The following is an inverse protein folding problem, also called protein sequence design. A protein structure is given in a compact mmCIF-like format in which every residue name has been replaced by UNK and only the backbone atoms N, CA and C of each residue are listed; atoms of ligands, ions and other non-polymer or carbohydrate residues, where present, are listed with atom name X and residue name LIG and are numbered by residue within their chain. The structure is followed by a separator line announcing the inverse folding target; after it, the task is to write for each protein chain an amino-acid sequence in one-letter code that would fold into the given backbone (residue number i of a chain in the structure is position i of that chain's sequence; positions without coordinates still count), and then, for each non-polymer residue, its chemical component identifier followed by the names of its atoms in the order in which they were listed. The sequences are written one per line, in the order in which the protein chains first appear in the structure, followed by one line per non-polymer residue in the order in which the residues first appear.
data_IF_325095756126
#
_entry.id   IF_325095756126
#
_cell.length_a   1.000
_cell.length_b   1.000
_cell.length_c   1.000
_cell.angle_alpha   90.00
_cell.angle_beta   90.00
_cell.angle_gamma   90.00
#
_symmetry.space_group_name_H-M   'P 1'
#
loop_
_entity.id
_entity.type
_entity.pdbx_description
1 polymer ?
#
# COMPACT_ATOMS: atom_id res chain seq x y z
N UNK A 1 41.02 -40.69 38.04
CA UNK A 1 41.34 -39.98 37.36
C UNK A 1 40.61 -39.79 35.74
N UNK A 2 39.14 -39.99 35.64
CA UNK A 2 38.25 -40.00 35.15
C UNK A 2 37.24 -39.05 35.14
N UNK A 3 37.06 -38.69 36.40
CA UNK A 3 35.86 -38.02 37.05
C UNK A 3 36.46 -36.45 36.22
N UNK A 4 37.39 -35.97 36.26
CA UNK A 4 38.08 -34.92 36.22
C UNK A 4 38.01 -34.13 35.07
N UNK A 5 37.69 -34.81 33.82
CA UNK A 5 38.14 -34.21 31.96
C UNK A 5 36.51 -34.07 32.28
N UNK A 6 35.52 -34.31 32.26
CA UNK A 6 34.34 -34.41 31.83
C UNK A 6 33.54 -32.96 32.22
N UNK A 7 33.75 -32.70 33.57
CA UNK A 7 33.39 -31.45 34.41
C UNK A 7 34.44 -29.96 33.33
N UNK A 8 35.68 -30.31 32.59
CA UNK A 8 36.07 -29.18 32.24
C UNK A 8 35.69 -29.06 30.52
N UNK A 9 35.08 -30.55 30.14
CA UNK A 9 34.72 -30.20 28.64
C UNK A 9 33.17 -29.38 28.86
N UNK A 10 32.08 -29.79 30.06
CA UNK A 10 31.06 -29.17 29.60
C UNK A 10 30.99 -27.57 30.26
N UNK A 11 32.15 -27.10 30.95
CA UNK A 11 32.22 -25.67 31.34
C UNK A 11 32.49 -24.78 30.28
N UNK A 12 33.43 -25.94 29.25
CA UNK A 12 33.98 -25.15 27.82
C UNK A 12 32.87 -25.13 26.84
N UNK A 13 32.07 -26.15 27.12
CA UNK A 13 31.19 -25.86 26.01
C UNK A 13 29.78 -24.75 26.82
N UNK A 14 29.29 -24.81 27.61
CA UNK A 14 28.38 -23.59 28.29
C UNK A 14 29.26 -22.14 27.93
N UNK A 15 30.20 -22.42 28.10
CA UNK A 15 31.47 -20.79 27.55
C UNK A 15 31.34 -20.31 26.07
N UNK A 16 31.42 -21.31 25.34
CA UNK A 16 31.47 -21.21 23.95
C UNK A 16 29.52 -20.82 23.74
N UNK A 17 28.59 -21.49 24.37
CA UNK A 17 27.34 -21.23 24.24
C UNK A 17 27.14 -19.41 24.22
N UNK A 18 27.37 -19.20 25.42
CA UNK A 18 27.42 -17.65 26.00
C UNK A 18 28.13 -16.43 24.92
N UNK A 19 29.08 -17.02 24.14
CA UNK A 19 29.56 -15.98 23.48
C UNK A 19 28.96 -15.83 21.93
N UNK A 20 28.15 -16.39 21.84
CA UNK A 20 27.29 -16.31 20.12
C UNK A 20 26.43 -15.25 20.35
N UNK A 21 25.76 -14.68 21.51
CA UNK A 21 24.37 -14.41 21.75
C UNK A 21 24.01 -12.84 21.68
N UNK A 22 25.54 -11.99 20.93
CA UNK A 22 25.68 -10.90 20.77
C UNK A 22 26.23 -10.12 19.63
N UNK A 23 25.74 -10.91 18.58
CA UNK A 23 25.66 -9.74 16.80
C UNK A 23 24.57 -9.91 16.79
N UNK A 24 23.43 -9.01 17.59
CA UNK A 24 22.50 -8.59 16.64
C UNK A 24 23.17 -6.92 16.34
N UNK A 25 23.65 -6.83 15.28
CA UNK A 25 23.87 -5.87 14.27
C UNK A 25 22.81 -4.60 15.03
N UNK A 26 23.30 -3.90 16.09
CA UNK A 26 22.18 -2.59 16.28
C UNK A 26 22.39 -2.00 14.73
N UNK A 27 21.46 -1.62 14.26
CA UNK A 27 21.23 -0.70 13.44
C UNK A 27 21.46 0.58 13.92
N UNK A 28 22.60 1.43 13.71
CA UNK A 28 23.13 2.41 14.02
C UNK A 28 21.63 3.32 13.77
N UNK A 29 20.96 4.16 14.67
CA UNK A 29 20.06 5.13 14.39
C UNK A 29 20.51 6.20 13.74
N UNK A 30 20.93 6.86 12.89
CA UNK A 30 21.04 7.45 11.97
C UNK A 30 20.56 8.86 12.36
N UNK A 31 20.49 9.49 12.60
CA UNK A 31 19.52 10.84 12.77
C UNK A 31 19.28 11.65 11.78
N UNK A 32 17.80 12.17 11.56
CA UNK A 32 17.74 13.01 10.12
C UNK A 32 18.41 14.09 10.05
N UNK A 33 19.03 14.32 8.62
CA UNK A 33 19.65 15.35 8.27
C UNK A 33 18.82 16.51 8.39
N UNK A 34 19.21 17.68 8.78
CA UNK A 34 18.61 19.15 8.73
C UNK A 34 17.48 19.18 9.25
N UNK A 35 17.12 18.35 11.18
CA UNK A 35 16.44 18.88 12.06
C UNK A 35 16.42 20.33 12.54
N UNK A 36 17.39 20.64 12.15
CA UNK A 36 17.33 22.29 13.26
C UNK A 36 16.83 23.11 11.93
N UNK A 37 17.20 23.23 10.98
CA UNK A 37 17.06 24.16 9.44
C UNK A 37 15.41 23.68 9.63
N UNK A 38 14.41 22.95 9.46
CA UNK A 38 13.35 22.62 9.45
C UNK A 38 12.64 22.87 10.66
N UNK A 39 13.23 23.30 11.61
CA UNK A 39 12.44 23.42 12.94
C UNK A 39 11.73 24.89 12.67
N UNK A 40 12.48 25.42 12.10
CA UNK A 40 11.53 27.20 11.92
C UNK A 40 10.46 27.04 10.97
N UNK A 41 10.05 26.16 9.93
CA UNK A 41 9.26 26.00 9.34
C UNK A 41 7.93 25.04 10.00
N UNK A 42 8.71 23.92 10.94
CA UNK A 42 7.44 23.03 11.75
C UNK A 42 6.95 23.76 12.88
N UNK A 43 7.41 25.16 12.98
CA UNK A 43 6.99 25.86 14.51
C UNK A 43 5.95 26.37 14.05
N UNK A 44 4.89 26.44 12.66
CA UNK A 44 3.60 26.79 12.53
C UNK A 44 3.08 25.92 11.39
N UNK A 45 3.68 25.16 10.34
CA UNK A 45 3.81 23.54 9.88
C UNK A 45 3.39 22.36 10.43
N UNK A 46 4.10 22.44 11.40
CA UNK A 46 3.69 21.02 12.70
C UNK A 46 2.56 21.47 13.05
N UNK A 47 1.62 22.20 13.30
CA UNK A 47 0.88 22.47 14.50
C UNK A 47 -0.70 22.87 13.77
N UNK A 48 -1.45 22.73 14.42
CA UNK A 48 -3.21 23.12 13.98
C UNK A 48 -3.31 24.93 14.29
N UNK A 49 -2.24 24.97 14.78
CA UNK A 49 -2.11 26.53 15.17
C UNK A 49 -1.08 27.28 15.61
N UNK A 50 -0.55 28.52 14.89
CA UNK A 50 0.63 29.39 14.96
C UNK A 50 0.40 30.61 15.52
N UNK A 51 1.16 31.55 16.01
CA UNK A 51 1.44 32.52 16.08
C UNK A 51 2.64 33.45 15.73
N UNK A 52 2.01 34.24 15.08
CA UNK A 52 2.97 35.32 14.44
C UNK A 52 2.68 37.17 15.34
N UNK A 53 3.76 37.75 14.83
CA UNK A 53 3.59 39.14 15.38
C UNK A 53 3.15 39.77 13.90
N UNK A 54 1.71 41.01 14.10
CA UNK A 54 1.40 41.59 13.09
C UNK A 54 1.95 42.73 13.56
N UNK A 55 2.71 43.32 12.34
CA UNK A 55 2.89 44.80 12.46
C UNK A 55 1.81 46.10 12.68
N UNK A 56 0.92 45.55 11.93
CA UNK A 56 -0.23 46.25 11.46
C UNK A 56 -0.98 46.74 12.80
N UNK A 57 -1.47 45.70 13.86
CA UNK A 57 -1.89 45.55 14.73
C UNK A 57 -1.35 45.74 16.14
N UNK A 58 0.31 45.45 15.94
CA UNK A 58 1.06 45.63 17.44
C UNK A 58 1.21 44.87 18.13
N UNK A 59 0.53 43.29 18.10
CA UNK A 59 0.84 41.84 18.46
C UNK A 59 0.91 40.97 17.94
N UNK A 60 1.09 40.30 18.83
CA UNK A 60 0.76 38.94 18.03
C UNK A 60 -0.57 38.02 17.91
N UNK A 61 -0.53 37.62 17.22
CA UNK A 61 -2.48 37.36 16.55
C UNK A 61 -1.70 35.81 16.39
N UNK A 62 -2.87 35.19 17.48
CA UNK A 62 -2.84 33.28 16.67
C UNK A 62 -3.79 32.86 16.03
N UNK A 63 -3.81 32.38 14.87
CA UNK A 63 -4.27 31.51 13.37
C UNK A 63 -4.11 30.60 14.06
N UNK A 64 -5.26 29.56 13.34
CA UNK A 64 -5.58 28.29 12.63
C UNK A 64 -4.83 27.88 11.24
N UNK A 65 -3.79 27.02 11.72
CA UNK A 65 -3.34 26.34 9.93
C UNK A 65 -4.31 25.68 9.34
N UNK A 66 -4.15 26.04 7.78
CA UNK A 66 -5.37 24.64 7.21
C UNK A 66 -4.81 23.76 7.13
N UNK A 67 -5.18 23.08 7.51
CA UNK A 67 -4.99 21.38 7.53
C UNK A 67 -4.47 20.41 6.45
N UNK A 68 -4.47 21.43 5.28
CA UNK A 68 -3.59 21.40 3.78
C UNK A 68 -2.22 21.26 4.15
N UNK A 69 -1.93 22.42 4.81
CA UNK A 69 -0.11 22.76 5.54
C UNK A 69 0.00 22.37 6.49
N UNK A 70 -0.44 21.29 7.31
CA UNK A 70 0.14 20.92 8.30
C UNK A 70 0.80 19.58 7.99
N UNK A 71 2.32 19.93 8.44
CA UNK A 71 2.86 18.39 8.14
C UNK A 71 3.11 17.58 9.17
N UNK A 72 2.92 16.57 10.09
CA UNK A 72 3.34 15.60 10.77
C UNK A 72 5.02 15.53 11.15
N UNK A 73 5.50 15.88 11.59
CA UNK A 73 7.00 15.97 11.88
C UNK A 73 7.66 14.34 12.23
N UNK A 74 6.53 13.52 12.81
CA UNK A 74 7.07 12.50 13.41
C UNK A 74 6.59 11.40 12.24
N UNK A 75 6.13 11.87 11.31
CA UNK A 75 5.76 11.07 9.90
C UNK A 75 6.88 11.52 8.50
N UNK A 76 7.22 12.80 8.50
CA UNK A 76 7.98 13.45 7.77
C UNK A 76 9.77 12.71 8.02
N UNK A 77 10.10 12.71 9.18
CA UNK A 77 11.56 11.97 9.73
C UNK A 77 11.23 10.83 9.55
N UNK A 78 10.29 10.07 9.16
CA UNK A 78 10.17 8.85 8.86
C UNK A 78 10.36 8.12 7.63
N UNK A 79 9.75 9.27 6.55
CA UNK A 79 9.78 9.07 4.78
C UNK A 79 10.81 9.18 4.24
N UNK A 80 10.81 8.62 3.19
CA UNK A 80 11.80 8.36 2.16
C UNK A 80 12.58 9.79 2.30
N UNK A 81 12.02 10.85 2.34
CA UNK A 81 12.85 11.93 2.08
C UNK A 81 12.78 13.01 3.26
N UNK A 82 13.23 12.24 4.75
CA UNK A 82 13.89 12.38 5.52
C UNK A 82 15.00 13.31 5.84
N UNK A 83 15.51 13.20 5.21
CA UNK A 83 16.84 14.16 5.19
C UNK A 83 17.34 15.11 3.66
N UNK A 84 16.08 15.66 3.70
CA UNK A 84 16.03 17.22 2.75
C UNK A 84 15.58 18.32 3.70
N UNK A 85 15.82 19.69 3.35
CA UNK A 85 15.58 20.49 4.20
C UNK A 85 14.33 20.41 3.13
N UNK A 86 13.16 21.82 3.98
CA UNK A 86 11.98 22.09 3.11
C UNK A 86 12.17 22.72 2.03
N UNK A 87 13.08 23.69 2.02
CA UNK A 87 13.54 24.43 1.00
C UNK A 87 14.52 24.10 -0.49
N UNK A 88 14.35 22.46 -0.41
CA UNK A 88 14.92 21.99 -1.80
C UNK A 88 13.90 21.77 -2.18
N UNK A 89 12.79 21.59 -1.84
CA UNK A 89 11.26 21.06 -2.29
C UNK A 89 10.60 22.40 -2.91
N UNK A 90 10.71 23.22 -1.95
CA UNK A 90 9.61 24.55 -1.67
C UNK A 90 10.64 25.78 -1.99
N UNK A 91 9.93 26.92 -2.64
CA UNK A 91 10.85 27.90 -3.13
C UNK A 91 11.74 28.93 -1.39
N UNK A 92 13.04 28.70 -1.77
CA UNK A 92 13.63 29.58 -0.99
C UNK A 92 12.88 30.89 -0.13
N UNK A 93 12.04 31.05 -0.94
CA UNK A 93 11.32 32.68 -0.42
C UNK A 93 10.22 32.55 0.51
N UNK A 94 10.21 31.24 0.75
CA UNK A 94 9.13 30.74 1.98
C UNK A 94 10.00 30.71 3.21
N UNK A 95 11.41 31.40 3.35
CA UNK A 95 12.24 31.61 4.72
C UNK A 95 12.21 32.67 5.05
N UNK A 96 12.16 33.49 3.59
CA UNK A 96 12.43 35.26 3.89
C UNK A 96 11.34 35.83 4.76
N UNK A 97 10.07 35.32 4.71
CA UNK A 97 8.92 36.63 5.51
C UNK A 97 7.93 35.78 6.00
N UNK A 98 7.15 36.12 7.29
CA UNK A 98 6.25 35.15 8.03
C UNK A 98 5.29 36.54 8.33
N UNK A 99 4.21 36.12 8.27
CA UNK A 99 3.40 35.04 7.34
C UNK A 99 4.14 35.22 5.87
N UNK A 100 3.96 33.91 5.10
CA UNK A 100 4.47 34.44 3.32
C UNK A 100 3.42 34.94 2.87
N UNK A 101 4.28 35.85 1.82
CA UNK A 101 3.28 36.46 0.65
C UNK A 101 2.32 35.27 0.07
N UNK A 102 0.87 35.81 0.05
CA UNK A 102 0.23 35.30 -0.95
C UNK A 102 0.61 34.28 -2.27
N UNK A 103 1.58 34.81 -3.16
CA UNK A 103 1.92 34.86 -3.90
C UNK A 103 2.74 33.65 -4.61
N UNK A 104 3.51 33.92 -3.54
CA UNK A 104 4.56 32.50 -3.26
C UNK A 104 3.86 30.85 -3.64
N UNK A 105 2.54 30.88 -3.31
CA UNK A 105 1.55 29.68 -3.60
C UNK A 105 1.16 29.22 -4.83
N UNK A 106 1.84 30.59 -6.06
CA UNK A 106 1.23 30.31 -7.23
C UNK A 106 3.19 29.66 -8.22
N UNK A 107 4.33 30.10 -6.82
CA UNK A 107 5.20 29.43 -7.64
C UNK A 107 5.22 27.91 -7.84
N UNK A 108 5.97 27.40 -9.09
CA UNK A 108 6.00 25.92 -9.34
C UNK A 108 6.61 24.77 -8.15
N UNK A 109 6.12 24.18 -7.83
CA UNK A 109 6.76 23.30 -7.36
C UNK A 109 7.31 22.19 -7.96
N UNK A 110 8.67 21.52 -7.29
CA UNK A 110 9.22 20.20 -7.69
C UNK A 110 8.08 19.16 -7.95
N UNK A 111 8.28 18.62 -9.36
CA UNK A 111 7.69 16.99 -9.15
C UNK A 111 8.57 16.21 -9.43
N UNK A 112 8.32 14.88 -8.99
CA UNK A 112 9.22 13.95 -8.83
C UNK A 112 10.32 13.47 -9.95
N UNK A 113 10.01 13.77 -11.25
CA UNK A 113 10.96 13.49 -11.90
C UNK A 113 11.97 15.12 -12.03
N UNK A 114 11.70 15.95 -11.61
CA UNK A 114 12.99 17.03 -11.77
C UNK A 114 14.26 16.58 -11.01
N UNK A 115 14.40 15.08 -9.72
CA UNK A 115 15.28 14.76 -9.41
C UNK A 115 15.40 13.52 -9.74
N UNK A 116 14.08 12.42 -10.06
CA UNK A 116 14.25 11.39 -10.44
C UNK A 116 14.43 10.99 -11.82
N UNK A 117 14.58 12.17 -12.60
CA UNK A 117 14.68 11.55 -13.80
C UNK A 117 16.49 11.18 -14.32
N UNK A 118 16.67 10.42 -15.18
CA UNK A 118 17.99 10.30 -15.71
C UNK A 118 19.35 9.97 -14.65
N UNK A 119 18.96 9.86 -13.49
CA UNK A 119 20.32 9.53 -12.44
C UNK A 119 20.29 7.87 -12.07
N UNK A 120 21.63 7.49 -12.44
CA UNK A 120 22.17 6.08 -12.43
C UNK A 120 21.55 5.85 -10.96
N UNK A 121 21.55 6.35 -10.39
CA UNK A 121 21.22 5.95 -8.54
C UNK A 121 19.81 5.46 -8.46
N UNK A 122 19.27 6.42 -9.02
CA UNK A 122 17.59 5.95 -8.70
C UNK A 122 17.24 4.38 -9.60
N UNK A 123 17.60 4.63 -11.10
CA UNK A 123 17.57 3.73 -11.96
C UNK A 123 16.53 2.37 -11.32
N UNK A 124 16.91 1.80 -10.52
CA UNK A 124 16.33 0.63 -9.67
C UNK A 124 15.01 0.69 -9.37
N UNK A 125 14.73 1.86 -9.18
CA UNK A 125 13.01 2.50 -9.05
C UNK A 125 12.39 2.05 -10.37
N UNK A 126 13.13 2.46 -11.12
CA UNK A 126 11.96 2.67 -13.07
C UNK A 126 11.47 3.80 -13.01
N UNK A 127 11.91 4.99 -12.33
CA UNK A 127 11.07 6.33 -12.82
C UNK A 127 10.64 6.90 -13.60
N UNK A 128 11.39 6.25 -14.79
CA UNK A 128 11.36 6.29 -16.06
C UNK A 128 9.68 5.58 -16.93
N UNK A 129 9.96 4.27 -16.28
CA UNK A 129 9.04 3.34 -16.57
C UNK A 129 7.26 3.78 -15.69
N UNK A 130 7.69 4.24 -14.72
CA UNK A 130 6.42 4.40 -13.91
C UNK A 130 6.10 5.95 -14.47
N UNK A 131 6.34 6.80 -14.78
CA UNK A 131 6.29 7.65 -15.23
C UNK A 131 5.23 7.72 -16.06
N UNK A 132 5.83 6.97 -17.71
CA UNK A 132 5.15 6.46 -18.89
C UNK A 132 3.88 5.43 -18.47
N UNK A 133 3.85 4.59 -17.18
CA UNK A 133 2.49 4.43 -16.92
C UNK A 133 1.54 5.27 -16.70
N UNK A 134 2.33 6.26 -15.89
CA UNK A 134 1.19 7.05 -15.15
C UNK A 134 0.78 7.87 -16.47
N UNK A 135 1.38 8.70 -17.30
CA UNK A 135 0.88 9.15 -18.73
C UNK A 135 -0.13 8.34 -19.65
N UNK A 136 -0.27 7.44 -19.18
CA UNK A 136 -1.41 6.62 -20.15
C UNK A 136 -2.32 5.82 -19.25
N UNK A 137 -2.54 6.71 -17.60
CA UNK A 137 -3.34 6.39 -17.02
C UNK A 137 -4.64 7.10 -16.93
N UNK A 138 -5.73 7.01 -16.50
CA UNK A 138 -7.03 7.43 -16.62
C UNK A 138 -6.53 8.87 -16.19
N UNK A 139 -6.03 8.74 -15.11
CA UNK A 139 -5.99 10.31 -14.58
C UNK A 139 -5.24 11.22 -14.83
N UNK A 140 -4.28 10.79 -16.14
CA UNK A 140 -3.45 11.72 -16.41
C UNK A 140 -4.46 11.90 -17.71
N UNK A 141 -4.78 10.92 -18.39
CA UNK A 141 -5.62 11.42 -19.44
C UNK A 141 -6.63 12.34 -19.24
N UNK A 142 -7.34 12.34 -18.12
CA UNK A 142 -8.72 13.16 -17.99
C UNK A 142 -8.27 14.66 -17.13
N UNK A 143 -7.16 14.62 -16.40
CA UNK A 143 -6.70 15.79 -15.70
C UNK A 143 -5.13 15.64 -15.48
N UNK A 144 -4.79 16.28 -16.87
CA UNK A 144 -3.53 16.32 -16.92
C UNK A 144 -2.67 17.66 -16.73
N UNK A 145 -3.67 18.55 -16.73
CA UNK A 145 -2.90 19.49 -16.02
C UNK A 145 -2.95 19.76 -14.50
N UNK A 146 -4.11 19.10 -13.86
CA UNK A 146 -4.18 19.12 -12.44
C UNK A 146 -3.61 18.12 -11.68
N UNK A 147 -3.45 16.74 -12.25
CA UNK A 147 -3.31 15.79 -11.40
C UNK A 147 -1.64 15.60 -12.05
N UNK A 148 -1.05 15.20 -10.54
CA UNK A 148 0.32 14.54 -10.79
C UNK A 148 0.61 13.96 -9.54
N UNK A 149 2.18 13.34 -9.60
CA UNK A 149 2.59 12.35 -8.08
C UNK A 149 2.52 12.79 -7.12
N UNK A 150 1.90 14.07 -6.70
CA UNK A 150 1.80 14.78 -5.32
C UNK A 150 0.10 14.61 -5.29
N UNK A 151 -0.65 13.81 -5.89
CA UNK A 151 -2.28 13.93 -5.59
C UNK A 151 -2.23 12.78 -5.43
N UNK A 152 -1.28 11.65 -5.41
CA UNK A 152 -1.51 10.23 -4.92
C UNK A 152 -0.31 10.04 -3.75
N UNK A 153 0.67 10.55 -4.08
CA UNK A 153 1.78 10.54 -2.71
C UNK A 153 2.16 11.73 -2.00
N UNK A 154 1.83 11.86 -0.62
CA UNK A 154 1.89 12.61 -0.12
C UNK A 154 3.82 12.73 -0.15
N UNK A 155 4.58 13.66 -0.12
CA UNK A 155 5.67 13.48 -0.03
C UNK A 155 6.30 13.92 1.19
N UNK A 156 5.71 14.13 2.00
CA UNK A 156 6.04 14.63 3.58
C UNK A 156 6.31 13.24 4.04
N UNK A 157 5.09 12.02 4.00
CA UNK A 157 5.20 11.03 4.66
C UNK A 157 5.13 9.74 3.72
N UNK A 158 5.57 9.98 2.67
CA UNK A 158 6.25 8.93 1.55
C UNK A 158 6.90 8.16 2.10
N UNK A 159 6.87 6.55 2.00
CA UNK A 159 7.52 5.24 2.40
C UNK A 159 6.98 4.08 1.58
N UNK A 160 8.10 3.58 0.97
CA UNK A 160 8.47 2.52 0.50
C UNK A 160 7.56 1.13 1.29
N UNK A 161 6.54 0.81 1.28
CA UNK A 161 5.96 0.18 2.27
C UNK A 161 6.01 -1.43 1.46
N UNK A 162 5.57 -1.54 -0.31
CA UNK A 162 6.17 -2.58 -0.76
C UNK A 162 7.10 -3.70 -0.63
N UNK A 163 8.25 -2.60 -0.55
CA UNK A 163 9.28 -3.57 0.05
C UNK A 163 9.91 -3.49 0.65
N UNK A 164 9.79 -3.20 2.08
CA UNK A 164 9.88 -2.71 3.21
C UNK A 164 8.80 -3.59 4.16
N UNK A 165 7.59 -3.34 4.15
CA UNK A 165 6.86 -3.92 5.49
C UNK A 165 6.74 -5.70 5.51
N UNK A 166 6.99 -6.00 6.57
CA UNK A 166 7.07 -7.63 7.11
C UNK A 166 5.73 -8.34 7.07
N UNK A 167 4.65 -6.88 6.74
CA UNK A 167 3.31 -7.20 7.40
C UNK A 167 2.67 -6.67 5.94
N UNK A 168 2.03 -7.70 5.05
CA UNK A 168 1.20 -6.88 3.75
C UNK A 168 0.30 -6.66 4.57
N UNK A 169 -0.80 -7.17 4.98
CA UNK A 169 -1.92 -6.37 5.55
C UNK A 169 -1.83 -4.41 5.39
N UNK A 170 -0.58 -4.22 6.44
CA UNK A 170 -0.30 -2.59 6.72
C UNK A 170 0.29 -2.11 5.11
N UNK A 171 0.48 -3.10 4.47
CA UNK A 171 1.48 -2.43 2.91
C UNK A 171 0.20 -2.16 1.99
N UNK A 172 -1.13 -3.21 1.91
CA UNK A 172 -2.44 -3.59 1.60
C UNK A 172 -3.22 -2.08 1.96
N UNK A 173 -3.31 -1.90 3.45
CA UNK A 173 -4.07 -0.78 4.06
C UNK A 173 -3.57 0.82 3.27
N UNK A 174 -1.81 0.49 3.69
CA UNK A 174 -1.20 2.10 2.89
C UNK A 174 -1.46 2.40 1.42
N UNK A 175 -1.37 0.80 0.76
CA UNK A 175 -2.06 1.67 -0.92
C UNK A 175 -3.20 2.11 -0.89
N UNK A 176 -4.04 1.34 -0.33
CA UNK A 176 -5.32 1.91 -0.38
C UNK A 176 -6.10 2.50 -0.08
N UNK A 177 -5.49 3.24 1.01
CA UNK A 177 -5.21 4.87 1.52
C UNK A 177 -5.01 5.79 0.66
N UNK A 178 -4.28 5.55 -0.21
CA UNK A 178 -4.10 6.56 -1.55
C UNK A 178 -5.04 6.75 -2.13
N UNK A 179 -5.60 5.68 -2.72
CA UNK A 179 -6.88 5.81 -3.49
C UNK A 179 -7.93 6.13 -2.93
N UNK A 180 -8.33 6.00 -1.30
CA UNK A 180 -9.63 6.17 -0.50
C UNK A 180 -9.25 7.50 -0.43
N UNK A 181 -8.59 8.40 -0.11
CA UNK A 181 -7.98 9.45 0.00
C UNK A 181 -8.72 10.65 -1.03
N UNK A 182 -9.36 10.14 -1.63
CA UNK A 182 -9.83 11.24 -2.71
C UNK A 182 -11.25 9.79 -3.10
N UNK A 183 -11.14 8.92 -3.36
CA UNK A 183 -12.76 7.99 -3.81
C UNK A 183 -13.43 7.55 -2.80
N UNK A 184 -12.76 7.81 -0.88
CA UNK A 184 -13.85 7.62 -0.22
C UNK A 184 -14.07 9.76 0.15
N UNK A 185 -13.78 10.62 -0.11
CA UNK A 185 -14.12 11.45 0.13
C UNK A 185 -14.91 11.95 -0.88
N UNK A 186 -16.19 12.64 -0.44
CA UNK A 186 -17.01 12.81 -1.31
C UNK A 186 -16.57 14.32 -1.58
N UNK A 187 -16.21 15.41 -0.93
CA UNK A 187 -15.71 17.13 -0.79
C UNK A 187 -14.58 17.12 -1.96
N UNK A 188 -13.82 16.11 -1.96
CA UNK A 188 -12.62 16.03 -2.73
C UNK A 188 -12.80 15.66 -4.17
N UNK A 189 -14.17 14.73 -4.37
CA UNK A 189 -14.47 13.93 -5.83
C UNK A 189 -15.24 15.02 -6.40
N UNK A 190 -16.56 15.78 -5.20
CA UNK A 190 -17.15 17.15 -6.42
C UNK A 190 -16.39 17.93 -6.53
N UNK A 191 -15.54 18.64 -5.80
CA UNK A 191 -14.19 19.21 -6.47
C UNK A 191 -13.79 19.17 -7.91
N UNK A 192 -13.42 17.71 -8.04
CA UNK A 192 -12.78 17.00 -9.07
C UNK A 192 -13.90 16.65 -10.67
N UNK A 193 -14.84 16.10 -10.08
CA UNK A 193 -15.91 16.08 -11.05
C UNK A 193 -17.58 16.50 -10.34
N UNK A 194 -18.38 16.55 -12.18
CA UNK A 194 -19.26 16.87 -11.52
C UNK A 194 -20.76 15.33 -10.74
N UNK A 195 -19.89 14.38 -10.30
CA UNK A 195 -20.43 13.80 -9.87
C UNK A 195 -20.76 13.96 -8.22
N UNK A 196 -22.12 14.23 -8.25
CA UNK A 196 -22.05 14.42 -6.89
C UNK A 196 -22.70 13.60 -5.24
N UNK A 197 -22.29 11.93 -6.00
CA UNK A 197 -22.74 10.98 -5.01
C UNK A 197 -21.61 9.73 -5.25
N UNK A 198 -20.52 8.88 -4.61
CA UNK A 198 -19.67 8.54 -5.21
C UNK A 198 -19.88 7.68 -3.85
N UNK A 199 -19.98 6.24 -3.89
CA UNK A 199 -20.27 5.58 -2.81
C UNK A 199 -19.34 4.45 -3.55
N UNK A 200 -18.14 4.06 -2.50
CA UNK A 200 -17.16 3.10 -2.69
C UNK A 200 -17.96 1.65 -2.85
N UNK A 201 -18.82 1.26 -2.00
CA UNK A 201 -19.42 0.16 -1.59
C UNK A 201 -20.29 -0.51 -3.09
N UNK A 202 -20.87 1.06 -2.75
CA UNK A 202 -22.22 0.63 -3.88
C UNK A 202 -21.42 0.54 -5.12
N UNK A 203 -20.67 0.73 -5.56
CA UNK A 203 -19.75 0.78 -6.77
C UNK A 203 -19.30 -0.79 -7.00
N UNK A 204 -18.94 -1.36 -5.82
CA UNK A 204 -18.49 -2.68 -6.00
C UNK A 204 -19.58 -3.61 -5.06
N UNK A 205 -20.91 -3.56 -5.80
CA UNK A 205 -22.05 -4.46 -4.90
C UNK A 205 -21.50 -5.78 -5.61
N UNK A 206 -21.40 -5.70 -7.08
CA UNK A 206 -21.20 -6.87 -7.79
C UNK A 206 -20.36 -7.84 -7.44
N UNK A 207 -18.92 -7.57 -6.53
CA UNK A 207 -18.26 -8.26 -5.59
C UNK A 207 -19.21 -8.98 -4.39
N UNK A 208 -18.73 -10.35 -4.45
CA UNK A 208 -18.98 -11.20 -3.29
C UNK A 208 -18.56 -10.56 -2.29
N UNK A 209 -18.68 -10.73 -1.05
CA UNK A 209 -17.74 -10.18 0.42
C UNK A 209 -16.56 -8.94 -0.57
N UNK A 210 -17.30 -8.11 -0.72
CA UNK A 210 -16.19 -7.03 -1.20
C UNK A 210 -15.42 -6.33 0.09
N UNK A 211 -16.01 -5.88 1.25
CA UNK A 211 -14.76 -5.75 2.18
C UNK A 211 -13.97 -6.54 2.41
N UNK A 212 -14.34 -7.92 2.12
CA UNK A 212 -12.96 -8.34 2.78
C UNK A 212 -11.87 -8.41 1.32
N UNK A 213 -12.59 -8.33 0.34
CA UNK A 213 -11.36 -8.24 -0.56
C UNK A 213 -10.81 -6.84 -0.80
N UNK A 214 -11.07 -5.70 -0.10
CA UNK A 214 -10.72 -4.43 0.11
C UNK A 214 -9.80 -4.73 1.13
N UNK A 215 -9.96 -5.50 2.28
CA UNK A 215 -8.97 -5.69 3.19
C UNK A 215 -8.05 -6.26 3.37
N UNK A 216 -7.63 -7.25 2.14
CA UNK A 216 -6.81 -7.90 1.20
C UNK A 216 -6.16 -8.20 0.21
N UNK A 217 -6.53 -7.31 -0.26
CA UNK A 217 -6.57 -7.03 -2.24
C UNK A 217 -6.38 -5.53 -2.29
N UNK A 218 -5.34 -4.89 -3.07
CA UNK A 218 -4.91 -3.87 -3.62
C UNK A 218 -5.97 -2.63 -4.35
N UNK A 219 -6.25 -2.02 -4.81
CA UNK A 219 -7.28 -1.36 -5.75
C UNK A 219 -6.88 -1.21 -6.72
N UNK A 220 -5.14 -1.45 -6.80
CA UNK A 220 -4.43 -1.24 -8.42
C UNK A 220 -4.53 -2.49 -8.73
N UNK A 221 -5.07 -3.89 -8.47
CA UNK A 221 -4.72 -5.12 -8.41
C UNK A 221 -6.06 -5.56 -9.90
N UNK A 222 -7.27 -4.84 -9.48
CA UNK A 222 -8.19 -4.83 -10.25
C UNK A 222 -7.68 -3.76 -11.43
N UNK A 223 -7.71 -2.59 -11.12
CA UNK A 223 -8.17 -1.18 -11.71
C UNK A 223 -6.26 -0.31 -12.09
N UNK A 224 -5.84 -1.34 -12.11
CA UNK A 224 -4.43 -1.07 -12.75
C UNK A 224 -3.97 -2.29 -13.59
N UNK A 225 -2.74 -1.84 -15.06
CA UNK A 225 -2.55 -2.95 -15.63
C UNK A 225 -1.19 -3.55 -15.16
N UNK A 226 -1.90 -4.49 -15.24
CA UNK A 226 -0.02 -5.37 -14.06
C UNK A 226 1.29 -5.31 -15.27
N UNK A 227 1.99 -5.05 -15.30
CA UNK A 227 3.16 -4.91 -15.53
C UNK A 227 4.26 -6.06 -15.05
N UNK A 228 4.93 -6.71 -16.17
CA UNK A 228 6.00 -7.59 -15.02
C UNK A 228 7.27 -7.22 -14.62
N UNK A 229 7.48 -5.73 -14.97
CA UNK A 229 8.65 -5.23 -13.94
C UNK A 229 8.57 -4.73 -13.29
N UNK A 230 7.23 -3.40 -12.77
CA UNK A 230 7.09 -3.03 -11.72
C UNK A 230 6.28 -3.68 -10.78
N UNK A 231 6.64 -3.77 -8.94
CA UNK A 231 5.73 -4.58 -8.28
C UNK A 231 4.05 -3.21 -7.84
N UNK A 232 4.12 -2.54 -8.35
CA UNK A 232 3.14 -1.49 -8.41
C UNK A 232 2.62 -0.38 -9.59
N UNK A 233 1.97 -1.41 -10.31
CA UNK A 233 1.15 -0.86 -11.44
C UNK A 233 0.90 0.80 -11.09
N UNK A 234 1.27 1.46 -12.16
CA UNK A 234 0.72 3.04 -12.29
C UNK A 234 -0.26 3.51 -13.39
N UNK A 235 -0.26 2.56 -14.38
CA UNK A 235 -1.48 2.60 -15.59
C UNK A 235 -2.59 2.35 -14.92
N UNK A 236 -3.32 3.37 -14.39
CA UNK A 236 -4.86 3.40 -14.08
C UNK A 236 -5.90 3.41 -14.63
N UNK A 237 -6.96 2.05 -14.83
CA UNK A 237 -7.71 1.69 -15.91
C UNK A 237 -9.17 2.53 -15.41
N UNK A 238 -9.78 3.14 -16.37
CA UNK A 238 -11.04 3.00 -16.31
C UNK A 238 -11.79 2.29 -15.78
N UNK A 239 -13.13 2.20 -14.86
CA UNK A 239 -13.68 1.21 -14.60
C UNK A 239 -14.29 0.32 -15.20
N UNK A 240 -14.39 0.13 -16.78
CA UNK A 240 -15.16 -0.52 -17.69
C UNK A 240 -13.35 -1.30 -17.98
N UNK A 241 -12.62 -1.37 -17.53
CA UNK A 241 -11.79 -2.25 -17.98
C UNK A 241 -10.86 -3.00 -16.82
N UNK A 242 -11.79 -2.50 -15.52
CA UNK A 242 -11.11 -3.30 -14.61
C UNK A 242 -11.40 -4.62 -14.08
N UNK A 243 -10.68 -4.85 -13.70
CA UNK A 243 -10.67 -6.95 -13.74
C UNK A 243 -11.61 -7.41 -12.83
N UNK A 244 -13.08 -7.81 -13.41
CA UNK A 244 -13.88 -8.40 -13.08
C UNK A 244 -14.36 -10.00 -13.09
N UNK A 245 -13.18 -10.55 -13.55
CA UNK A 245 -13.68 -11.97 -13.93
C UNK A 245 -13.09 -13.02 -12.23
N UNK A 246 -13.81 -13.20 -11.73
CA UNK A 246 -13.19 -14.21 -10.22
C UNK A 246 -12.17 -15.07 -10.57
N UNK A 247 -12.15 -15.90 -11.80
CA UNK A 247 -11.22 -17.12 -12.31
C UNK A 247 -9.33 -15.86 -12.35
N UNK A 248 -9.84 -14.84 -13.01
CA UNK A 248 -7.99 -13.90 -12.53
C UNK A 248 -7.54 -14.23 -11.27
N UNK A 249 -8.07 -13.98 -10.51
CA UNK A 249 -7.61 -13.84 -8.93
C UNK A 249 -7.58 -15.60 -8.53
N UNK A 250 -8.53 -15.93 -8.47
CA UNK A 250 -8.93 -17.41 -7.98
C UNK A 250 -8.45 -18.86 -8.84
N UNK A 251 -7.69 -18.81 -9.10
CA UNK A 251 -7.14 -19.75 -10.16
C UNK A 251 -5.45 -19.55 -9.37
N UNK A 252 -4.65 -20.61 -10.40
CA UNK A 252 -3.60 -21.43 -9.87
C UNK A 252 -2.51 -20.53 -10.85
N UNK A 253 -3.40 -19.66 -11.73
CA UNK A 253 -2.23 -18.69 -12.68
C UNK A 253 -2.68 -17.27 -12.28
N UNK A 254 -2.99 -17.07 -11.02
CA UNK A 254 -3.83 -15.94 -10.41
C UNK A 254 -2.79 -14.35 -10.93
N UNK A 255 -3.51 -13.65 -11.42
CA UNK A 255 -2.81 -11.87 -11.59
C UNK A 255 -1.59 -12.11 -10.34
N UNK A 256 -2.46 -11.94 -9.18
CA UNK A 256 -1.48 -11.55 -8.22
C UNK A 256 -0.45 -12.56 -7.63
N UNK A 257 0.03 -13.40 -8.53
CA UNK A 257 0.84 -13.70 -8.44
C UNK A 257 2.24 -13.22 -9.31
N UNK A 258 1.85 -12.06 -9.99
CA UNK A 258 2.81 -11.34 -10.65
C UNK A 258 3.94 -9.83 -9.83
N UNK A 259 2.78 -10.18 -8.64
CA UNK A 259 3.19 -8.68 -7.89
C UNK A 259 3.77 -9.30 -6.45
N UNK A 260 3.00 -8.46 -5.08
CA UNK A 260 3.18 -8.56 -3.88
C UNK A 260 3.15 -9.94 -3.58
N UNK A 261 2.03 -10.32 -4.15
CA UNK A 261 1.26 -11.82 -3.42
C UNK A 261 2.42 -12.68 -3.35
N UNK A 262 3.10 -12.60 -4.57
CA UNK A 262 4.26 -14.07 -5.08
C UNK A 262 4.87 -13.63 -3.83
N UNK A 263 6.03 -12.66 -3.80
CA UNK A 263 7.07 -12.94 -2.41
C UNK A 263 6.42 -13.31 -0.74
N UNK A 264 5.11 -13.58 -0.88
CA UNK A 264 4.39 -13.57 0.71
C UNK A 264 4.32 -15.03 0.01
N UNK A 265 3.43 -15.43 -1.07
CA UNK A 265 3.17 -16.72 -1.40
C UNK A 265 4.67 -17.67 -0.98
N UNK A 266 6.02 -17.16 -1.35
CA UNK A 266 7.25 -17.96 -0.97
C UNK A 266 7.40 -18.07 0.38
N UNK A 267 7.33 -17.15 0.79
CA UNK A 267 7.48 -16.69 2.50
C UNK A 267 6.96 -17.52 3.61
N UNK A 268 5.53 -17.55 2.80
CA UNK A 268 4.54 -18.70 3.63
C UNK A 268 4.60 -20.04 3.18
N UNK A 269 4.97 -19.82 2.08
CA UNK A 269 5.95 -21.80 1.55
C UNK A 269 6.79 -21.92 2.52
N UNK A 270 8.16 -21.39 2.59
CA UNK A 270 8.81 -21.63 3.64
C UNK A 270 8.88 -22.00 4.90
N UNK A 271 7.55 -21.13 5.43
CA UNK A 271 7.58 -20.93 6.89
C UNK A 271 6.54 -22.20 7.22
N UNK A 272 5.94 -22.53 6.47
CA UNK A 272 4.50 -23.32 6.17
C UNK A 272 4.59 -24.77 5.99
N UNK A 273 5.30 -24.65 5.17
CA UNK A 273 5.65 -26.27 4.50
C UNK A 273 4.02 -25.91 3.04
N UNK A 274 4.53 -26.55 2.42
CA UNK A 274 4.16 -26.81 0.65
C UNK A 274 2.65 -26.88 0.76
N UNK A 275 1.63 -27.74 2.03
CA UNK A 275 0.44 -28.28 1.67
C UNK A 275 -0.54 -27.17 2.41
N UNK A 276 0.04 -26.24 3.58
CA UNK A 276 -1.01 -25.59 3.82
C UNK A 276 -0.85 -24.27 3.47
N UNK A 277 -0.29 -23.33 2.88
CA UNK A 277 -0.46 -21.79 2.78
C UNK A 277 -1.25 -21.92 1.31
N UNK A 278 -1.07 -22.32 0.21
CA UNK A 278 -2.16 -22.95 -0.89
C UNK A 278 -3.77 -22.98 -0.72
N UNK A 279 -3.85 -23.85 0.35
CA UNK A 279 -5.10 -24.27 0.92
C UNK A 279 -5.63 -23.57 1.70
N UNK A 280 -4.59 -22.44 2.63
CA UNK A 280 -5.55 -21.62 3.34
C UNK A 280 -5.43 -20.70 3.14
N UNK A 281 -4.79 -19.85 2.72
CA UNK A 281 -4.90 -18.64 2.07
C UNK A 281 -5.57 -18.36 0.51
N UNK A 282 -5.86 -19.27 -0.07
CA UNK A 282 -6.57 -19.42 -1.11
C UNK A 282 -8.07 -19.55 -0.63
N UNK A 283 -9.05 -18.45 -0.65
CA UNK A 283 -10.19 -18.80 -0.75
C UNK A 283 -10.49 -19.46 -2.18
N UNK A 284 -11.51 -20.82 -1.70
CA UNK A 284 -12.18 -21.76 -3.07
C UNK A 284 -13.38 -21.39 -3.62
N UNK A 285 -13.91 -20.82 -4.55
CA UNK A 285 -14.62 -20.19 -5.03
C UNK A 285 -15.10 -21.28 -6.27
N UNK A 286 -16.26 -21.70 -6.13
CA UNK A 286 -17.01 -22.50 -6.94
C UNK A 286 -16.86 -21.96 -8.80
N UNK A 287 -16.38 -23.05 -9.29
CA UNK A 287 -16.39 -22.63 -10.74
C UNK A 287 -15.53 -21.08 -11.09
N UNK A 288 -14.55 -20.62 -10.28
CA UNK A 288 -13.87 -19.49 -10.59
C UNK A 288 -12.31 -20.50 -10.20
N UNK A 289 -12.11 -21.36 -10.45
CA UNK A 289 -10.73 -22.14 -9.88
C UNK A 289 -10.37 -22.98 -11.44
N UNK A 290 -9.22 -22.44 -11.60
CA UNK A 290 -8.64 -22.97 -13.23
C UNK A 290 -7.96 -24.67 -12.45
N UNK A 291 -8.02 -25.35 -11.47
CA UNK A 291 -7.44 -26.42 -11.35
C UNK A 291 -8.73 -27.37 -12.03
N UNK A 292 -8.58 -27.75 -12.77
CA UNK A 292 -9.07 -29.46 -13.50
C UNK A 292 -9.39 -29.91 -12.55
N UNK A 293 -8.51 -31.11 -11.36
CA UNK A 293 -9.41 -31.66 -10.19
C UNK A 293 -10.24 -31.38 -9.40
N UNK A 294 -9.69 -29.88 -9.22
CA UNK A 294 -10.98 -29.36 -8.46
C UNK A 294 -12.46 -29.08 -8.65
N UNK A 295 -12.18 -28.63 -10.13
CA UNK A 295 -13.47 -28.56 -10.82
C UNK A 295 -14.19 -29.81 -10.68
N UNK A 296 -13.79 -31.12 -11.92
CA UNK A 296 -14.41 -32.28 -11.77
C UNK A 296 -14.95 -32.75 -10.83
N UNK A 297 -13.90 -32.79 -9.08
CA UNK A 297 -14.22 -33.24 -8.14
C UNK A 297 -15.64 -32.48 -7.78
N UNK A 298 -15.58 -30.98 -7.38
CA UNK A 298 -16.99 -30.57 -7.29
C UNK A 298 -17.97 -30.95 -7.64
N UNK A 299 -17.91 -31.19 -9.35
CA UNK A 299 -19.03 -31.65 -10.04
C UNK A 299 -19.46 -33.13 -9.46
N UNK A 300 -18.33 -34.25 -9.65
CA UNK A 300 -18.56 -35.48 -9.26
C UNK A 300 -19.38 -34.96 -7.89
N UNK A 301 -19.10 -34.45 -7.09
CA UNK A 301 -19.88 -34.44 -5.40
C UNK A 301 -21.13 -34.11 -6.01
N UNK A 302 -21.33 -32.98 -6.36
CA UNK A 302 -22.38 -32.56 -6.98
C UNK A 302 -23.45 -33.46 -7.17
N UNK A 303 -22.99 -34.14 -8.29
CA UNK A 303 -23.47 -35.39 -9.42
C UNK A 303 -24.20 -36.51 -7.85
N UNK A 304 -23.15 -36.87 -6.85
CA UNK A 304 -23.47 -37.79 -6.22
C UNK A 304 -24.82 -37.45 -5.13
N UNK A 305 -24.69 -36.09 -4.77
CA UNK A 305 -25.44 -35.55 -3.79
C UNK A 305 -27.18 -35.38 -4.58
N UNK A 306 -27.10 -35.58 -5.88
CA UNK A 306 -27.98 -35.17 -6.92
C UNK A 306 -28.56 -36.62 -6.93
N UNK A 307 -27.84 -37.21 -7.13
CA UNK A 307 -28.55 -38.99 -7.34
C UNK A 307 -28.92 -39.50 -6.20
N UNK A 308 -28.27 -39.24 -4.94
CA UNK A 308 -28.66 -39.79 -3.82
C UNK A 308 -30.20 -38.93 -3.40
N UNK A 309 -29.98 -37.76 -3.28
CA UNK A 309 -31.99 -37.25 -3.11
C UNK A 309 -32.80 -37.49 -3.91
N UNK A 310 -32.92 -38.14 -5.54
CA UNK A 310 -33.58 -38.70 -6.53
C UNK A 310 -33.47 -40.36 -6.32
N UNK A 311 -32.57 -40.98 -5.66
CA UNK A 311 -32.75 -42.23 -5.41
C UNK A 311 -33.83 -42.05 -4.09
N UNK A 312 -33.15 -41.18 -2.87
CA UNK A 312 -34.31 -40.75 -1.61
C UNK A 312 -35.97 -41.06 -2.16
N UNK A 313 -35.82 -39.68 -2.87
CA UNK A 313 -37.51 -39.28 -3.44
C UNK A 313 -38.34 -40.70 -4.00
N UNK A 314 -37.03 -41.18 -5.23
CA UNK A 314 -37.78 -42.52 -5.96
C UNK A 314 -38.34 -43.71 -4.54
N UNK A 315 -37.60 -43.72 -3.76
CA UNK A 315 -37.75 -44.74 -2.89
C UNK A 315 -38.76 -44.43 -1.97
N UNK A 316 -38.80 -43.26 -1.70
CA UNK A 316 -39.72 -42.73 -0.88
C UNK A 316 -41.52 -42.60 -1.27
N UNK A 317 -41.16 -42.42 -2.93
CA UNK A 317 -42.43 -42.47 -3.67
C UNK A 317 -42.74 -43.96 -4.19
N UNK A 318 -41.61 -45.10 -3.92
CA UNK A 318 -42.39 -46.42 -3.99
C UNK A 318 -42.76 -46.96 -3.11
N UNK A 319 -41.92 -47.05 -1.82
CA UNK A 319 -42.30 -47.79 -0.13
C UNK A 319 -43.03 -46.65 0.35
N UNK A 320 -44.16 -45.65 0.29
CA UNK A 320 -44.71 -45.10 1.38
C UNK A 320 -45.29 -45.53 2.62
N UNK A 321 -44.59 -44.87 3.94
CA UNK A 321 -44.45 -45.32 5.35
C UNK A 321 -46.24 -45.50 5.43
N UNK A 322 -46.63 -46.77 5.62
CA UNK A 322 -47.82 -47.30 5.92
C UNK A 322 -48.27 -46.14 7.83
#
# INVERSE_FOLDING_TARGET
MITNKIQSSRSLMCILLLTVTSVFAQEEYVAPAYIEENKECLKCHGRSYFSYFNETVGRDIKERMSPFYVVDSAEYYQSNHRNFQCTDCHSSSYSQTFPHPNELRFEPMLVCMDCHEGDDIYEKYNFATISDEYLHSVHSEKHSEEFNCWMCHNPHSYKITARTSENLLTTIQYDNEICLSCHSNQSKIGLLSDRHIYDMLNQHEWLPNNRLHFQNVRCIECHARVSDTLMVAHMVQPKEKAVKLCVECHSQNSILMASLYKHIKQETQEKQGFLNAAILSQGYVIGANRNYFLNYGSLAIFAMVLLGIATHAILRSIYPKK
#
